data_IF_749780075283
#
_entry.id   IF_749780075283
#
_cell.length_a   1.000
_cell.length_b   1.000
_cell.length_c   1.000
_cell.angle_alpha   90.00
_cell.angle_beta   90.00
_cell.angle_gamma   90.00
#
_symmetry.space_group_name_H-M   'P 1'
#
loop_
_entity.id
_entity.type
_entity.pdbx_description
1 polymer ?
#
# COMPACT_ATOMS: atom_id res chain seq x y z
N UNK A 1 6.72 -4.68 3.96
CA UNK A 1 6.01 -4.46 2.72
C UNK A 1 6.08 -6.12 1.92
N UNK A 2 5.88 -6.82 0.63
CA UNK A 2 5.80 -7.66 0.52
C UNK A 2 4.88 -8.34 -0.49
N UNK A 3 5.15 -9.60 -0.81
CA UNK A 3 4.12 -10.15 -1.97
C UNK A 3 2.86 -10.39 -1.30
N UNK A 4 2.02 -10.25 -0.67
CA UNK A 4 0.92 -10.14 0.28
C UNK A 4 0.03 -11.46 -0.44
N UNK A 5 -0.61 -11.65 -1.85
CA UNK A 5 -0.50 -12.79 -2.25
C UNK A 5 0.18 -13.94 -2.18
N UNK A 6 1.11 -13.79 -2.62
CA UNK A 6 2.14 -14.96 -2.67
C UNK A 6 2.02 -15.47 -1.22
N UNK A 7 2.17 -14.60 -0.04
CA UNK A 7 2.03 -15.06 1.32
C UNK A 7 0.72 -16.16 1.96
N UNK A 8 0.01 -15.49 1.36
CA UNK A 8 -1.35 -16.28 1.42
C UNK A 8 -1.22 -17.88 0.67
N UNK A 9 -1.22 -17.79 -0.51
CA UNK A 9 -1.22 -19.09 -0.87
C UNK A 9 0.07 -19.85 -0.19
N UNK A 10 1.30 -19.32 -0.15
CA UNK A 10 2.23 -20.01 0.60
C UNK A 10 1.87 -21.06 2.13
N UNK A 11 1.14 -19.76 2.85
CA UNK A 11 0.83 -19.80 4.13
C UNK A 11 -0.53 -21.01 3.79
N UNK A 12 -1.63 -20.94 2.50
CA UNK A 12 -2.51 -21.91 2.68
C UNK A 12 -1.86 -23.08 1.81
N UNK A 13 -1.21 -23.35 1.39
CA UNK A 13 -0.52 -24.33 0.94
C UNK A 13 0.55 -25.26 1.63
N UNK A 14 1.66 -24.65 2.70
CA UNK A 14 2.48 -25.21 3.75
C UNK A 14 2.40 -24.57 5.01
N UNK A 15 1.46 -24.03 5.37
CA UNK A 15 1.59 -23.66 6.65
C UNK A 15 2.53 -22.41 7.63
N UNK A 16 3.14 -22.01 6.32
CA UNK A 16 4.00 -20.79 6.79
C UNK A 16 4.70 -20.42 5.08
N UNK A 17 4.88 -18.88 5.28
CA UNK A 17 5.46 -18.15 4.09
C UNK A 17 6.96 -17.67 4.08
N UNK A 18 7.46 -18.18 3.23
CA UNK A 18 9.10 -17.55 2.97
C UNK A 18 9.57 -16.36 1.82
N UNK A 19 10.29 -15.69 1.82
CA UNK A 19 10.80 -14.69 1.08
C UNK A 19 9.56 -13.91 0.42
N UNK A 20 8.60 -13.89 1.01
CA UNK A 20 7.42 -12.71 0.82
C UNK A 20 7.52 -11.30 1.85
N UNK A 21 8.70 -11.69 2.42
CA UNK A 21 8.33 -10.44 3.19
C UNK A 21 9.50 -9.11 2.90
N UNK A 22 9.12 -7.86 2.44
CA UNK A 22 10.08 -7.08 1.97
C UNK A 22 10.62 -6.01 3.37
N UNK A 23 11.60 -5.61 3.22
CA UNK A 23 12.13 -4.29 4.01
C UNK A 23 10.71 -3.09 2.91
N UNK A 24 9.68 -2.36 3.83
CA UNK A 24 9.20 -1.33 2.67
C UNK A 24 9.80 0.08 3.13
N UNK A 25 9.62 0.39 1.60
CA UNK A 25 10.59 1.72 1.35
C UNK A 25 9.83 2.58 2.06
N UNK A 26 10.13 4.11 2.53
CA UNK A 26 9.43 5.23 2.80
C UNK A 26 8.96 5.63 1.40
N UNK A 27 7.92 5.28 0.99
CA UNK A 27 7.13 5.62 -0.39
C UNK A 27 6.58 7.08 -0.33
N UNK A 28 6.36 8.28 0.68
CA UNK A 28 6.37 9.38 0.87
C UNK A 28 8.00 9.88 0.67
N UNK A 29 8.79 10.21 1.07
CA UNK A 29 10.41 10.03 1.06
C UNK A 29 10.41 10.09 -0.68
N UNK A 30 10.14 8.54 -1.45
CA UNK A 30 10.50 8.09 -2.42
C UNK A 30 9.65 9.23 -3.71
N UNK A 31 8.76 9.25 -3.74
CA UNK A 31 8.00 10.41 -4.38
C UNK A 31 8.43 12.16 -4.27
N UNK A 32 8.31 12.34 -2.79
CA UNK A 32 9.03 13.81 -2.89
C UNK A 32 10.58 13.82 -3.07
N UNK A 33 11.24 13.48 -3.73
CA UNK A 33 12.68 13.28 -4.43
C UNK A 33 12.32 13.56 -5.64
N UNK A 34 11.80 13.08 -6.20
CA UNK A 34 11.19 12.97 -7.88
C UNK A 34 10.36 14.83 -7.92
N UNK A 35 9.82 15.13 -6.72
CA UNK A 35 9.19 16.60 -6.95
C UNK A 35 7.69 16.48 -6.95
N UNK A 36 7.29 14.88 -6.57
CA UNK A 36 5.79 14.47 -6.77
C UNK A 36 5.26 14.70 -5.31
N UNK A 37 4.43 15.22 -5.17
CA UNK A 37 3.96 15.71 -3.61
C UNK A 37 2.86 14.12 -3.12
N UNK A 38 3.39 13.84 -1.57
CA UNK A 38 3.47 12.79 -1.61
C UNK A 38 2.51 12.85 -0.43
N UNK A 39 1.19 11.60 0.91
CA UNK A 39 0.64 11.64 1.82
C UNK A 39 0.42 10.37 2.52
N UNK A 40 0.63 9.84 3.48
CA UNK A 40 0.19 8.87 4.22
C UNK A 40 -1.20 9.01 4.42
N UNK A 41 -2.08 8.22 4.41
CA UNK A 41 -3.29 8.08 4.76
C UNK A 41 -3.67 6.60 5.82
N UNK A 42 -4.98 7.09 5.92
CA UNK A 42 -5.70 5.63 6.38
C UNK A 42 -7.29 5.42 5.76
N UNK A 43 -7.55 4.10 6.11
CA UNK A 43 -8.88 3.46 5.60
C UNK A 43 -10.08 4.79 5.59
N UNK A 44 -10.41 5.31 6.60
CA UNK A 44 -10.94 6.23 7.13
C UNK A 44 -10.88 7.69 6.39
N UNK A 45 -9.67 8.08 5.93
CA UNK A 45 -8.77 9.47 5.05
C UNK A 45 -8.87 9.49 3.64
N UNK A 46 -9.28 8.26 3.37
CA UNK A 46 -8.57 7.77 1.66
C UNK A 46 -9.28 8.56 0.91
N UNK A 47 -10.87 8.64 1.07
CA UNK A 47 -11.97 9.61 -0.13
C UNK A 47 -11.37 10.70 0.53
N UNK A 48 -11.40 11.18 1.31
CA UNK A 48 -11.25 12.69 1.15
C UNK A 48 -9.56 13.13 0.59
N UNK A 49 -8.63 12.17 0.88
CA UNK A 49 -6.96 12.43 0.47
C UNK A 49 -7.00 11.92 -1.89
N UNK A 50 -7.99 10.94 -1.84
CA UNK A 50 -8.13 10.82 -3.24
C UNK A 50 -8.89 11.96 -3.84
N UNK A 51 -9.99 12.54 -2.97
CA UNK A 51 -10.63 13.70 -3.39
C UNK A 51 -9.53 15.23 -3.96
N UNK A 52 -8.76 15.56 -3.05
CA UNK A 52 -8.01 16.18 -3.33
C UNK A 52 -6.77 15.99 -4.18
N UNK A 53 -5.83 14.90 -4.67
CA UNK A 53 -5.05 14.39 -5.20
C UNK A 53 -5.32 14.43 -6.77
N UNK A 54 -7.05 14.16 -7.06
CA UNK A 54 -7.69 14.16 -8.05
C UNK A 54 -7.83 15.59 -8.91
N UNK A 55 -7.72 16.60 -7.75
CA UNK A 55 -8.40 17.59 -7.84
C UNK A 55 -7.28 18.60 -8.34
N UNK A 56 -6.22 17.96 -7.82
CA UNK A 56 -4.80 19.26 -7.41
C UNK A 56 -4.57 19.59 -9.05
N UNK A 57 -4.64 18.76 -10.35
CA UNK A 57 -4.03 19.23 -11.65
C UNK A 57 -2.80 18.47 -11.38
N UNK A 58 -2.18 17.10 -10.81
CA UNK A 58 -0.55 16.95 -11.04
C UNK A 58 -0.67 15.69 -10.85
N UNK A 59 0.99 15.11 -10.78
CA UNK A 59 1.47 13.80 -9.96
C UNK A 59 1.00 13.85 -8.78
N UNK A 60 0.48 12.62 -7.95
CA UNK A 60 0.64 12.61 -6.38
C UNK A 60 0.38 11.23 -6.06
N UNK A 61 1.14 10.89 -4.97
CA UNK A 61 1.06 9.66 -4.71
C UNK A 61 0.49 9.89 -3.07
N UNK A 62 -0.80 8.69 -2.87
CA UNK A 62 -1.67 8.73 -1.97
C UNK A 62 -1.07 7.37 -0.99
N UNK A 63 -0.48 6.94 -0.17
CA UNK A 63 0.26 5.63 0.45
C UNK A 63 -1.07 5.08 1.43
N UNK A 64 -1.80 4.73 1.20
CA UNK A 64 -2.46 3.70 2.13
C UNK A 64 -1.92 2.55 2.83
N UNK A 65 -1.74 2.52 4.13
CA UNK A 65 -0.80 1.45 4.88
C UNK A 65 -1.68 1.07 5.40
N UNK A 66 -1.90 -0.44 5.03
CA UNK A 66 -2.86 -1.41 5.47
C UNK A 66 -2.94 -2.66 5.06
N UNK A 67 -3.17 -3.43 6.05
CA UNK A 67 -3.18 -4.94 5.82
C UNK A 67 -4.65 -5.44 4.97
N UNK A 68 -4.21 -6.05 3.40
CA UNK A 68 -5.55 -6.06 2.98
C UNK A 68 -5.48 -7.49 3.33
N UNK A 69 -6.96 -8.20 3.36
CA UNK A 69 -7.07 -9.63 3.46
C UNK A 69 -7.76 -9.94 2.07
N UNK A 70 -7.97 -11.00 1.38
CA UNK A 70 -8.48 -11.94 0.57
C UNK A 70 -9.44 -11.15 0.50
N UNK A 71 -10.45 -11.08 -0.53
CA UNK A 71 -11.77 -11.32 -0.31
C UNK A 71 -12.15 -12.87 -0.18
N UNK A 72 -12.38 -13.74 0.94
CA UNK A 72 -12.78 -14.72 0.96
C UNK A 72 -13.57 -16.07 2.33
N UNK A 73 -12.55 -15.37 2.96
CA UNK A 73 -12.59 -15.87 4.56
C UNK A 73 -13.69 -15.17 5.75
N UNK A 74 -14.52 -15.70 5.63
CA UNK A 74 -15.42 -15.56 6.92
C UNK A 74 -15.06 -16.29 8.15
#
# INVERSE_FOLDING_TARGET
>A
GGYGILREYLTGAYGEAEGTELARPDFVALAESFGVPAVTTTAAGLGADLAEALTSGGPRVVVLRERLRMFGES
#
